data_IF_319459473700
#
_entry.id   IF_319459473700
#
_cell.length_a   1.000
_cell.length_b   1.000
_cell.length_c   1.000
_cell.angle_alpha   90.00
_cell.angle_beta   90.00
_cell.angle_gamma   90.00
#
_symmetry.space_group_name_H-M   'P 1'
#
loop_
_entity.id
_entity.type
_entity.pdbx_description
1 polymer ?
#
# COMPACT_ATOMS: atom_id res chain seq x y z
N UNK A 1 9.00 10.43 4.48
CA UNK A 1 7.54 10.59 4.15
C UNK A 1 6.70 9.57 4.88
N UNK A 2 6.19 10.49 5.85
CA UNK A 2 5.18 9.92 6.26
C UNK A 2 3.58 9.43 5.87
N UNK A 3 3.80 8.26 5.04
CA UNK A 3 2.56 7.72 4.27
C UNK A 3 1.37 7.80 5.02
N UNK A 4 1.74 6.52 6.78
CA UNK A 4 0.95 6.24 7.44
C UNK A 4 -0.55 7.55 7.74
N UNK A 5 0.10 9.17 8.04
CA UNK A 5 -0.59 10.02 8.37
C UNK A 5 -1.47 10.29 7.27
N UNK A 6 -1.37 10.25 6.20
CA UNK A 6 -1.51 10.57 4.98
C UNK A 6 -3.02 9.96 4.07
N UNK A 7 -3.11 8.46 5.12
CA UNK A 7 -4.45 7.88 4.93
C UNK A 7 -5.80 8.39 5.54
N UNK A 8 -6.84 8.13 5.03
CA UNK A 8 -7.84 9.10 5.14
C UNK A 8 -8.18 10.61 5.43
N UNK A 9 -7.27 10.84 4.40
CA UNK A 9 -7.51 12.62 3.85
C UNK A 9 -7.84 12.33 2.49
N UNK A 10 -8.62 13.46 2.19
CA UNK A 10 -8.80 13.72 0.46
C UNK A 10 -8.12 14.27 -0.29
N UNK A 11 -8.46 14.18 -1.00
CA UNK A 11 -7.61 14.47 -2.47
C UNK A 11 -7.46 16.05 -2.62
N UNK A 12 -8.43 16.61 -2.08
CA UNK A 12 -8.44 18.15 -1.73
C UNK A 12 -7.81 18.78 -0.53
N UNK A 13 -7.28 17.77 0.25
CA UNK A 13 -6.50 18.16 1.20
C UNK A 13 -5.41 18.91 1.07
N UNK A 14 -4.50 19.47 1.81
CA UNK A 14 -3.57 20.58 1.38
C UNK A 14 -2.34 19.32 1.35
N UNK A 15 -2.12 18.59 2.00
CA UNK A 15 -1.39 17.06 2.30
C UNK A 15 -1.32 16.58 1.20
N UNK A 16 -2.31 16.28 0.64
CA UNK A 16 -1.86 15.48 -1.50
C UNK A 16 -2.02 16.26 -1.67
N UNK A 17 -2.57 17.78 -2.36
CA UNK A 17 -2.57 18.66 -3.03
C UNK A 17 -0.60 18.97 -3.06
N UNK A 18 -0.04 19.11 -2.03
CA UNK A 18 1.26 19.16 -2.31
C UNK A 18 2.24 17.75 -2.75
N UNK A 19 1.62 17.27 -1.99
CA UNK A 19 2.11 15.64 -2.72
C UNK A 19 2.15 15.38 -4.43
N UNK A 20 1.05 15.62 -4.74
CA UNK A 20 0.70 15.18 -6.24
C UNK A 20 1.12 16.29 -7.07
N UNK A 21 1.60 17.67 -6.49
CA UNK A 21 2.24 19.31 -7.25
C UNK A 21 3.39 18.45 -7.40
N UNK A 22 4.35 17.94 -6.08
CA UNK A 22 5.75 18.45 -6.31
C UNK A 22 6.19 16.85 -7.22
N UNK A 23 5.09 16.05 -7.65
CA UNK A 23 5.82 15.01 -9.31
C UNK A 23 4.95 14.98 -9.85
N UNK A 24 4.82 14.76 -10.99
CA UNK A 24 4.03 14.81 -12.16
C UNK A 24 2.58 13.61 -12.09
N UNK A 25 2.15 13.82 -11.70
CA UNK A 25 1.23 12.89 -11.03
C UNK A 25 -0.04 12.79 -12.13
N UNK A 26 -0.47 12.01 -12.59
CA UNK A 26 -2.14 11.34 -13.40
C UNK A 26 -2.99 10.80 -12.32
N UNK A 27 -4.57 11.30 -12.36
CA UNK A 27 -5.27 10.93 -11.09
C UNK A 27 -6.00 10.21 -12.37
N UNK A 28 -6.08 9.03 -12.24
CA UNK A 28 -7.39 8.32 -12.95
C UNK A 28 -8.67 7.96 -12.21
N UNK A 29 -9.51 8.30 -12.64
CA UNK A 29 -11.04 8.18 -12.48
C UNK A 29 -11.69 6.66 -12.89
N UNK A 30 -11.90 5.55 -12.03
CA UNK A 30 -12.35 4.44 -12.38
C UNK A 30 -13.50 4.16 -12.12
N UNK A 31 -14.79 4.29 -12.77
CA UNK A 31 -16.08 4.11 -12.70
C UNK A 31 -16.72 2.64 -12.92
N UNK A 32 -17.64 2.46 -12.77
CA UNK A 32 -18.45 1.49 -12.47
C UNK A 32 -19.72 1.11 -14.12
N UNK A 33 -18.98 0.80 -15.06
CA UNK A 33 -19.09 0.55 -15.76
C UNK A 33 -20.08 -0.01 -16.50
N UNK A 34 -20.29 -1.56 -15.84
CA UNK A 34 -20.87 -2.65 -15.87
C UNK A 34 -21.73 -2.78 -15.33
N UNK A 35 -22.10 -1.94 -14.14
CA UNK A 35 -22.99 -1.61 -13.06
C UNK A 35 -23.50 -2.94 -12.61
N UNK A 36 -22.06 -3.56 -12.08
CA UNK A 36 -21.72 -4.53 -11.01
C UNK A 36 -21.92 -4.26 -9.67
N UNK A 37 -22.25 -3.08 -9.02
CA UNK A 37 -22.47 -2.36 -7.88
C UNK A 37 -20.88 -2.07 -7.38
N UNK A 38 -19.83 -2.16 -7.87
CA UNK A 38 -18.70 -1.62 -7.69
C UNK A 38 -18.55 -0.49 -7.30
N UNK A 39 -17.89 0.38 -6.54
CA UNK A 39 -17.51 1.36 -5.87
C UNK A 39 -16.77 2.28 -6.59
N UNK A 40 -16.77 3.14 -7.43
CA UNK A 40 -15.86 4.40 -8.15
C UNK A 40 -15.13 4.37 -7.20
N UNK A 41 -13.83 4.54 -8.05
CA UNK A 41 -12.41 4.71 -7.47
C UNK A 41 -11.51 5.70 -7.79
N UNK A 42 -10.61 6.10 -7.51
CA UNK A 42 -9.57 7.42 -7.97
C UNK A 42 -8.47 6.67 -7.83
N UNK A 43 -7.20 6.65 -8.53
CA UNK A 43 -6.12 6.16 -8.67
C UNK A 43 -5.30 7.26 -8.99
N UNK A 44 -3.95 7.35 -8.00
CA UNK A 44 -3.16 8.16 -8.42
C UNK A 44 -1.57 8.05 -8.19
N UNK A 45 -0.78 7.67 -9.69
CA UNK A 45 0.47 6.67 -9.55
C UNK A 45 1.55 7.90 -9.42
N UNK A 46 2.37 7.59 -8.65
CA UNK A 46 4.09 8.45 -8.32
C UNK A 46 5.20 7.43 -8.80
N UNK A 47 4.68 7.31 -10.27
CA UNK A 47 5.81 6.74 -10.76
C UNK A 47 6.93 6.65 -10.24
N UNK A 48 7.83 7.88 -10.04
CA UNK A 48 9.06 8.04 -9.69
C UNK A 48 9.45 7.60 -8.28
N UNK A 49 8.35 7.68 -7.48
CA UNK A 49 8.52 7.33 -6.01
C UNK A 49 8.24 5.49 -5.97
N UNK A 50 8.13 4.91 -7.60
CA UNK A 50 6.89 3.30 -6.95
C UNK A 50 6.18 3.47 -6.12
N UNK A 51 5.24 4.15 -5.67
CA UNK A 51 3.93 4.13 -5.08
C UNK A 51 2.59 4.70 -5.87
N UNK A 52 1.42 3.87 -5.61
CA UNK A 52 -0.03 4.25 -6.02
C UNK A 52 -0.46 4.85 -4.58
N UNK A 53 -1.54 5.70 -5.20
CA UNK A 53 -2.47 5.84 -4.08
C UNK A 53 -4.14 5.48 -4.87
N UNK A 54 -4.54 4.58 -3.56
CA UNK A 54 -6.40 4.25 -4.23
C UNK A 54 -7.48 5.10 -3.48
N UNK A 55 -8.14 5.78 -3.51
CA UNK A 55 -9.32 6.93 -3.75
C UNK A 55 -10.15 5.96 -3.32
N UNK A 56 -11.49 6.01 -2.74
CA UNK A 56 -12.70 5.26 -2.59
C UNK A 56 -13.13 6.62 -3.20
N UNK A 57 -14.87 6.06 -3.71
CA UNK A 57 -15.85 7.07 -3.92
C UNK A 57 -15.65 8.64 -3.88
N UNK A 58 -15.38 8.67 -2.42
CA UNK A 58 -15.51 10.04 -1.67
C UNK A 58 -14.05 10.92 -1.84
N UNK A 59 -12.93 10.14 -2.49
CA UNK A 59 -12.08 11.03 -2.84
C UNK A 59 -11.40 10.40 -1.32
N UNK A 60 -11.65 10.17 -0.99
CA UNK A 60 -10.40 9.41 0.44
C UNK A 60 -9.34 8.48 0.26
N UNK A 61 -8.87 8.98 0.95
CA UNK A 61 -7.52 7.69 0.61
C UNK A 61 -7.42 6.67 1.34
N UNK A 62 -7.30 5.83 0.83
CA UNK A 62 -7.82 4.15 1.48
C UNK A 62 -6.92 3.23 1.51
N UNK A 63 -6.05 3.32 0.49
CA UNK A 63 -4.97 2.40 0.52
C UNK A 63 -3.76 3.15 -0.37
N UNK A 64 -2.32 2.78 0.25
CA UNK A 64 -1.08 2.78 -0.45
C UNK A 64 -0.50 1.74 -1.23
N UNK A 65 0.35 1.59 -2.22
CA UNK A 65 0.95 0.23 -2.80
C UNK A 65 2.25 0.80 -2.56
N UNK A 66 2.84 0.43 -2.15
CA UNK A 66 4.74 0.61 -2.56
C UNK A 66 5.66 -0.41 -3.13
N UNK A 67 5.80 -0.57 -4.23
CA UNK A 67 6.53 -1.28 -4.82
C UNK A 67 7.95 -1.59 -5.02
N UNK A 68 8.49 -2.48 -4.36
CA UNK A 68 9.53 -3.23 -4.24
C UNK A 68 10.29 -3.82 -5.17
N UNK A 69 9.64 -4.04 -6.02
CA UNK A 69 10.44 -4.85 -7.21
C UNK A 69 9.98 -4.00 -8.84
N UNK A 70 10.52 -4.48 -9.64
CA UNK A 70 10.15 -3.44 -10.91
C UNK A 70 8.86 -3.86 -11.39
N UNK A 71 7.97 -2.89 -11.22
CA UNK A 71 6.39 -3.05 -12.04
C UNK A 71 6.57 -1.84 -13.00
N UNK A 72 5.98 -2.53 -14.22
CA UNK A 72 5.14 -1.86 -15.46
C UNK A 72 5.06 -0.61 -15.02
N UNK A 73 5.67 0.91 -15.57
CA UNK A 73 5.21 1.72 -15.10
C UNK A 73 5.69 2.94 -13.83
N UNK A 74 6.27 2.02 -12.91
CA UNK A 74 6.66 2.47 -11.57
C UNK A 74 8.59 2.55 -11.78
N UNK A 75 9.10 3.36 -11.09
CA UNK A 75 10.25 2.83 -10.42
C UNK A 75 9.98 2.46 -9.10
N UNK A 76 11.47 1.55 -9.07
CA UNK A 76 11.53 0.65 -7.57
C UNK A 76 11.86 1.32 -6.58
N UNK A 77 10.40 1.65 -5.09
CA UNK A 77 10.48 2.28 -4.67
C UNK A 77 11.76 2.28 -3.28
N UNK A 78 12.20 3.49 -2.70
CA UNK A 78 13.02 3.22 -1.56
C UNK A 78 12.45 3.69 -0.09
N UNK A 79 12.23 2.36 -0.26
CA UNK A 79 11.70 1.63 1.19
C UNK A 79 12.33 2.87 2.41
N UNK A 80 13.20 2.94 2.52
CA UNK A 80 13.80 4.14 3.62
C UNK A 80 13.16 5.39 3.66
N UNK A 81 12.61 5.70 2.52
CA UNK A 81 12.27 6.67 2.31
C UNK A 81 10.57 7.09 3.42
N UNK A 82 10.17 5.67 3.48
CA UNK A 82 8.65 6.25 3.75
C UNK A 82 8.46 5.75 5.75
N UNK A 83 9.45 6.07 5.93
CA UNK A 83 9.38 5.45 7.72
C UNK A 83 8.56 4.54 8.47
N UNK A 84 8.70 3.55 7.32
CA UNK A 84 7.82 2.15 7.80
C UNK A 84 9.13 1.40 8.30
N UNK A 85 8.41 0.18 9.48
CA UNK A 85 9.67 -0.41 9.61
C UNK A 85 9.82 -1.80 9.07
N UNK A 86 11.41 -1.93 9.07
CA UNK A 86 11.97 -3.03 7.96
C UNK A 86 12.46 -3.87 8.17
N UNK A 87 11.69 -5.17 7.61
CA UNK A 87 11.62 -6.36 8.10
C UNK A 87 12.71 -7.59 7.21
N UNK A 88 13.77 -8.09 8.08
CA UNK A 88 14.75 -9.10 6.92
C UNK A 88 13.93 -10.50 6.41
N UNK A 89 12.55 -10.62 7.27
CA UNK A 89 11.86 -11.98 6.64
C UNK A 89 10.36 -11.59 7.53
N UNK A 90 10.07 -13.18 6.97
CA UNK A 90 8.52 -12.79 7.61
C UNK A 90 8.88 -13.29 9.18
N UNK A 91 9.58 -13.78 8.93
CA UNK A 91 10.02 -14.29 10.76
C UNK A 91 10.38 -13.75 11.67
N UNK A 92 11.08 -12.37 11.07
CA UNK A 92 11.49 -11.65 11.41
C UNK A 92 9.85 -10.42 12.67
N UNK A 93 9.21 -10.26 11.47
CA UNK A 93 8.01 -9.95 11.36
C UNK A 93 6.89 -10.42 12.59
N UNK A 94 6.60 -11.81 12.65
CA UNK A 94 6.48 -12.53 13.30
C UNK A 94 6.64 -12.49 14.75
N UNK A 95 7.92 -11.99 14.85
CA UNK A 95 8.66 -11.93 16.23
C UNK A 95 8.31 -10.60 16.49
N UNK A 96 8.30 -9.78 15.75
CA UNK A 96 8.51 -8.45 16.45
C UNK A 96 6.90 -8.20 16.37
N UNK A 97 6.09 -8.49 16.04
CA UNK A 97 3.96 -8.73 16.44
C UNK A 97 4.11 -9.64 17.60
N UNK A 98 4.98 -10.26 18.02
CA UNK A 98 5.00 -11.21 19.42
C UNK A 98 4.99 -10.44 20.39
N UNK A 99 6.32 -9.45 19.89
CA UNK A 99 7.33 -9.03 21.57
C UNK A 99 6.55 -7.49 21.19
N UNK A 100 6.08 -7.00 20.90
CA UNK A 100 5.39 -5.84 20.56
C UNK A 100 3.84 -5.69 21.17
N UNK A 101 3.39 -7.07 21.24
CA UNK A 101 1.83 -7.12 21.21
C UNK A 101 0.51 -6.68 20.26
N UNK A 102 1.73 -6.72 18.54
CA UNK A 102 0.45 -6.37 17.75
C UNK A 102 -0.17 -7.66 17.04
N UNK A 103 -1.25 -7.25 16.70
CA UNK A 103 -2.30 -7.86 16.27
C UNK A 103 -1.93 -8.60 14.94
N UNK A 104 -1.79 -9.74 14.11
CA UNK A 104 -1.70 -10.03 12.76
C UNK A 104 -2.19 -11.39 12.22
N UNK A 105 -2.00 -10.66 10.76
CA UNK A 105 -2.78 -11.78 10.10
C UNK A 105 -1.62 -12.29 9.16
N UNK A 106 -1.41 -13.87 8.74
CA UNK A 106 -0.71 -14.58 7.70
C UNK A 106 -1.18 -15.15 7.08
N UNK A 107 -1.01 -15.53 5.32
CA UNK A 107 -1.07 -16.26 4.51
C UNK A 107 0.29 -16.80 3.82
N UNK A 108 -0.33 -18.33 3.12
CA UNK A 108 1.02 -18.73 2.55
C UNK A 108 0.48 -19.56 2.03
N UNK A 109 0.60 -19.83 0.24
CA UNK A 109 0.33 -21.00 -0.07
C UNK A 109 0.38 -20.92 -1.92
N UNK A 110 0.29 -21.56 -2.99
CA UNK A 110 0.00 -21.03 -4.07
C UNK A 110 -1.64 -21.12 -4.84
N UNK A 111 -1.42 -19.93 -5.54
CA UNK A 111 -2.36 -19.55 -6.35
C UNK A 111 -2.48 -19.63 -8.14
N UNK A 112 -2.86 -20.58 -8.64
CA UNK A 112 -2.04 -20.65 -10.28
C UNK A 112 -1.01 -20.91 -10.25
N UNK A 113 -0.26 -21.33 -9.65
CA UNK A 113 1.32 -21.46 -9.97
C UNK A 113 1.89 -20.22 -9.35
N UNK A 114 1.19 -19.47 -8.92
CA UNK A 114 2.34 -18.39 -8.26
C UNK A 114 2.05 -18.42 -6.48
N UNK A 115 3.54 -18.44 -6.04
CA UNK A 115 3.29 -18.29 -4.86
C UNK A 115 2.60 -16.90 -4.23
N UNK A 116 2.40 -17.15 -3.07
CA UNK A 116 1.81 -15.94 -2.24
C UNK A 116 2.42 -16.75 -0.50
N UNK A 117 3.19 -15.50 0.11
CA UNK A 117 3.26 -15.46 1.12
C UNK A 117 3.44 -14.00 2.04
N UNK A 118 2.43 -13.89 3.12
CA UNK A 118 2.34 -12.21 3.18
C UNK A 118 1.80 -12.37 4.83
N UNK A 119 2.19 -11.19 5.88
CA UNK A 119 1.62 -10.96 6.97
C UNK A 119 1.49 -9.48 7.28
N UNK A 120 0.23 -9.05 7.48
CA UNK A 120 0.11 -7.72 7.96
C UNK A 120 0.02 -7.57 9.25
N UNK A 121 0.13 -6.60 9.92
CA UNK A 121 0.15 -5.96 11.16
C UNK A 121 -1.46 -5.62 10.85
N UNK A 122 -2.37 -5.67 11.64
CA UNK A 122 -3.68 -5.35 11.86
C UNK A 122 -3.60 -3.86 13.19
N UNK A 123 -3.49 -2.89 13.07
CA UNK A 123 -3.41 -1.92 13.96
C UNK A 123 -4.90 -1.32 14.12
N UNK A 124 -4.79 -0.78 14.86
CA UNK A 124 -6.74 -0.35 15.14
C UNK A 124 -7.00 0.61 13.57
N UNK A 125 -5.80 1.62 13.35
CA UNK A 125 -6.70 2.61 12.68
C UNK A 125 -6.40 2.28 11.53
N UNK A 126 -4.92 1.31 11.05
CA UNK A 126 -5.04 0.73 9.74
C UNK A 126 -4.23 -0.52 9.62
N UNK A 127 -4.15 -1.25 8.59
CA UNK A 127 -3.31 -2.47 8.13
C UNK A 127 -2.14 -2.11 7.42
N UNK A 128 -0.98 -2.72 7.90
CA UNK A 128 0.27 -2.86 7.22
C UNK A 128 0.78 -4.34 6.87
N UNK A 129 0.58 -4.16 5.61
CA UNK A 129 0.54 -5.35 4.93
C UNK A 129 2.09 -6.07 4.20
N UNK A 130 2.54 -6.77 4.03
CA UNK A 130 4.29 -6.68 3.54
C UNK A 130 3.88 -8.47 2.67
N UNK A 131 3.87 -8.27 1.84
CA UNK A 131 4.09 -9.04 0.65
C UNK A 131 5.43 -10.02 0.23
N UNK A 132 5.73 -11.21 0.18
CA UNK A 132 7.10 -11.83 0.18
C UNK A 132 6.99 -12.88 -0.68
N UNK A 133 5.74 -12.69 -1.15
CA UNK A 133 5.61 -13.83 -2.55
C UNK A 133 6.88 -14.13 -3.22
N UNK A 134 7.40 -14.97 -3.90
CA UNK A 134 8.69 -16.00 -4.50
C UNK A 134 10.26 -15.43 -3.17
N UNK A 135 9.57 -15.42 -2.18
CA UNK A 135 10.78 -15.11 -0.99
C UNK A 135 11.65 -14.01 -1.02
N UNK A 136 11.09 -12.62 -1.30
CA UNK A 136 11.56 -11.47 -1.21
C UNK A 136 10.76 -10.65 -0.70
N UNK A 137 10.57 -9.50 0.03
CA UNK A 137 9.30 -8.62 0.00
C UNK A 137 9.54 -7.50 -1.55
N UNK A 138 8.46 -7.56 -1.62
CA UNK A 138 8.20 -7.71 -3.30
C UNK A 138 7.24 -6.50 -3.07
N UNK A 139 5.94 -5.83 -2.04
CA UNK A 139 5.22 -4.97 -1.80
C UNK A 139 4.67 -4.51 -0.44
N UNK A 140 4.25 -3.25 -0.30
CA UNK A 140 4.15 -3.15 1.15
C UNK A 140 2.47 -2.33 0.50
N UNK A 141 2.03 -2.34 1.45
CA UNK A 141 0.60 -1.74 1.72
C UNK A 141 0.12 -1.26 2.83
N UNK A 142 -0.53 -0.17 2.96
CA UNK A 142 -0.85 0.19 3.84
C UNK A 142 -3.13 0.16 3.85
N UNK A 143 -3.40 0.27 4.50
CA UNK A 143 -4.63 0.60 4.34
C UNK A 143 -5.75 0.84 5.39
N UNK A 144 -6.59 1.71 5.27
CA UNK A 144 -7.31 2.32 6.11
C UNK A 144 -8.10 1.19 7.04
N UNK A 145 -8.16 1.10 8.51
CA UNK A 145 -9.46 0.50 8.75
C UNK A 145 -11.13 0.63 8.69
#
# INVERSE_FOLDING_TARGET
MDLHSLLGKQLKDDELIDLLEDYDVEVVYSYDRLKENQPDEYWASISELGIQLNFDENQTLKTTFIFLEKKDGFEVADFGEFQLPQFSSKEAMRQHAEAEEIPYTEGQGDFLGKPYDWLRFDYPEYKLHYDFGGGHLKQVSLSKT
#
